data_IF_570429489292
#
_entry.id   IF_570429489292
#
_cell.length_a   1.000
_cell.length_b   1.000
_cell.length_c   1.000
_cell.angle_alpha   90.00
_cell.angle_beta   90.00
_cell.angle_gamma   90.00
#
_symmetry.space_group_name_H-M   'P 1'
#
loop_
_entity.id
_entity.type
_entity.pdbx_description
1 polymer ?
#
# COMPACT_ATOMS: atom_id res chain seq x y z
N UNK A 1 15.62 -13.91 -22.50
CA UNK A 1 15.47 -12.42 -23.06
C UNK A 1 15.68 -12.48 -21.79
N UNK A 2 16.58 -10.57 -22.02
CA UNK A 2 17.53 -10.40 -20.67
C UNK A 2 16.41 -10.41 -19.35
N UNK A 3 17.31 -10.25 -17.94
CA UNK A 3 16.85 -10.13 -16.84
C UNK A 3 16.89 -8.40 -16.49
N UNK A 4 15.86 -7.71 -16.76
CA UNK A 4 15.16 -6.71 -16.60
C UNK A 4 15.12 -6.42 -15.28
N UNK A 5 16.54 -6.43 -14.75
CA UNK A 5 16.95 -6.21 -12.80
C UNK A 5 16.55 -4.46 -13.09
N UNK A 6 15.63 -4.13 -13.20
CA UNK A 6 14.75 -2.81 -12.43
C UNK A 6 15.67 -2.81 -11.58
N UNK A 7 16.58 -1.94 -11.41
CA UNK A 7 17.22 -0.86 -10.80
C UNK A 7 16.25 0.35 -10.33
N UNK A 8 14.93 -0.10 -10.27
CA UNK A 8 13.73 1.18 -9.93
C UNK A 8 14.11 1.49 -8.32
N UNK A 9 14.85 2.72 -8.66
CA UNK A 9 15.12 2.86 -7.07
C UNK A 9 13.74 3.45 -5.88
N UNK A 10 14.03 3.03 -4.69
CA UNK A 10 13.07 3.23 -3.69
C UNK A 10 12.14 4.06 -3.97
N UNK A 11 12.53 5.37 -4.08
CA UNK A 11 11.77 6.43 -4.55
C UNK A 11 10.76 6.30 -5.36
N UNK A 12 11.47 6.30 -6.44
CA UNK A 12 10.90 5.68 -8.25
C UNK A 12 9.19 4.95 -7.78
N UNK A 13 9.17 4.07 -6.94
CA UNK A 13 8.93 2.89 -6.66
C UNK A 13 7.45 3.48 -5.68
N UNK A 14 8.40 4.15 -4.39
CA UNK A 14 7.30 4.78 -3.95
C UNK A 14 5.98 5.72 -4.49
N UNK A 15 6.75 6.62 -5.30
CA UNK A 15 5.50 7.30 -6.15
C UNK A 15 4.64 6.85 -6.67
N UNK A 16 5.11 5.62 -7.79
CA UNK A 16 4.26 4.79 -8.74
C UNK A 16 3.20 4.41 -7.82
N UNK A 17 3.69 3.89 -6.57
CA UNK A 17 2.81 3.37 -5.51
C UNK A 17 1.71 4.09 -5.20
N UNK A 18 2.05 5.11 -4.69
CA UNK A 18 1.08 6.78 -4.32
C UNK A 18 0.14 6.66 -5.73
N UNK A 19 0.55 6.84 -6.78
CA UNK A 19 0.22 7.17 -7.69
C UNK A 19 -1.57 6.02 -8.03
N UNK A 20 -0.76 4.70 -7.68
CA UNK A 20 -1.70 3.34 -8.03
C UNK A 20 -2.88 3.34 -6.61
N UNK A 21 -2.60 3.53 -6.06
CA UNK A 21 -3.28 3.95 -4.66
C UNK A 21 -4.30 5.51 -4.90
N UNK A 22 -3.71 6.16 -5.35
CA UNK A 22 -4.41 7.45 -5.65
C UNK A 22 -5.49 7.24 -6.58
N UNK A 23 -5.42 6.37 -7.69
CA UNK A 23 -5.63 5.97 -8.57
C UNK A 23 -7.13 5.00 -8.09
N UNK A 24 -6.81 3.88 -7.38
CA UNK A 24 -7.82 3.05 -7.08
C UNK A 24 -8.32 3.76 -5.65
N UNK A 25 -8.28 4.59 -4.68
CA UNK A 25 -9.30 5.47 -4.43
C UNK A 25 -9.92 6.48 -5.02
N UNK A 26 -9.86 6.77 -6.19
CA UNK A 26 -10.40 7.89 -7.36
C UNK A 26 -11.90 7.08 -7.43
N UNK A 27 -11.17 5.61 -8.34
CA UNK A 27 -12.30 4.50 -9.16
C UNK A 27 -13.32 4.22 -7.81
N UNK A 28 -12.76 3.99 -6.36
CA UNK A 28 -13.48 3.62 -5.97
C UNK A 28 -14.60 4.57 -4.70
N UNK A 29 -13.90 6.22 -5.02
CA UNK A 29 -14.84 6.75 -4.46
C UNK A 29 -16.32 7.43 -6.24
N UNK A 30 -15.89 6.73 -6.94
CA UNK A 30 -16.65 6.86 -8.21
C UNK A 30 -18.15 5.89 -8.52
N UNK A 31 -17.68 4.60 -6.72
CA UNK A 31 -18.44 3.24 -6.95
C UNK A 31 -19.68 4.03 -6.35
N UNK A 32 -20.65 3.99 -6.71
CA UNK A 32 -21.87 4.23 -5.44
C UNK A 32 -22.14 2.86 -4.13
N UNK A 33 -21.44 2.11 -4.57
CA UNK A 33 -21.57 0.26 -3.91
C UNK A 33 -20.87 0.03 -3.55
N UNK A 34 -20.69 -0.73 -2.13
CA UNK A 34 -19.68 -1.37 -1.59
C UNK A 34 -19.60 -2.80 -1.98
N UNK A 35 -19.39 -3.10 -2.64
CA UNK A 35 -19.11 -4.65 -3.52
C UNK A 35 -18.10 -5.02 -3.35
N UNK A 36 -17.99 -6.60 -3.89
CA UNK A 36 -16.75 -6.91 -3.51
C UNK A 36 -15.48 -6.52 -4.14
N UNK A 37 -15.62 -5.87 -5.05
CA UNK A 37 -14.89 -5.20 -6.05
C UNK A 37 -14.40 -4.10 -4.92
N UNK A 38 -15.25 -3.30 -4.25
CA UNK A 38 -14.71 -2.47 -3.06
C UNK A 38 -13.97 -3.28 -1.66
N UNK A 39 -13.83 -4.47 -1.79
CA UNK A 39 -13.01 -5.15 -0.71
C UNK A 39 -11.43 -5.06 -1.81
N UNK A 40 -11.80 -5.85 -2.68
CA UNK A 40 -10.41 -6.06 -3.71
C UNK A 40 -9.91 -4.96 -3.87
N UNK A 41 -10.62 -3.62 -3.88
CA UNK A 41 -9.68 -2.89 -4.26
C UNK A 41 -8.84 -1.72 -2.52
N UNK A 42 -9.76 -2.25 -1.36
CA UNK A 42 -8.95 -2.00 -0.13
C UNK A 42 -8.01 -2.88 0.03
N UNK A 43 -7.71 -4.33 -0.41
CA UNK A 43 -6.81 -5.23 -0.43
C UNK A 43 -5.47 -4.34 -1.06
N UNK A 44 -6.25 -4.14 -2.30
CA UNK A 44 -4.74 -3.62 -3.29
C UNK A 44 -4.07 -2.10 -2.23
N UNK A 45 -4.75 -1.55 -1.87
CA UNK A 45 -4.35 -0.14 -1.35
C UNK A 45 -3.49 -0.46 0.34
N UNK A 46 -4.06 -1.75 0.97
CA UNK A 46 -3.65 -2.44 1.99
C UNK A 46 -2.13 -2.84 1.51
N UNK A 47 -2.09 -3.93 0.45
CA UNK A 47 -0.62 -4.09 -0.06
C UNK A 47 0.20 -2.60 -0.58
N UNK A 48 -0.32 -1.71 -1.47
CA UNK A 48 0.48 -0.85 -2.00
C UNK A 48 1.32 0.12 -0.66
N UNK A 49 0.67 -0.20 0.53
CA UNK A 49 0.65 0.92 1.50
C UNK A 49 2.18 0.16 1.55
N UNK A 50 1.44 -1.33 2.33
CA UNK A 50 3.29 -2.27 2.64
C UNK A 50 4.11 -2.12 2.16
N UNK A 51 4.52 -2.23 0.87
CA UNK A 51 5.28 -1.81 -0.07
C UNK A 51 6.11 -0.55 -0.11
N UNK A 52 5.07 0.19 0.22
CA UNK A 52 5.81 1.73 0.92
C UNK A 52 6.57 1.74 1.52
N UNK A 53 6.05 1.18 2.82
CA UNK A 53 6.49 0.96 3.72
C UNK A 53 8.08 0.25 3.98
N UNK A 54 7.94 -1.09 3.15
CA UNK A 54 9.57 -1.63 2.84
C UNK A 54 10.14 -0.77 1.97
N UNK A 55 9.66 0.26 0.97
CA UNK A 55 10.71 1.14 -0.04
C UNK A 55 11.33 2.45 1.53
N UNK A 56 10.56 2.98 1.95
CA UNK A 56 11.04 3.07 3.43
C UNK A 56 12.29 3.40 4.00
N UNK A 57 12.31 1.56 4.41
CA UNK A 57 13.10 0.82 5.11
C UNK A 57 14.28 0.89 4.71
N UNK A 58 14.01 0.16 3.20
CA UNK A 58 15.45 0.08 2.30
C UNK A 58 16.32 1.86 2.70
N UNK A 59 15.51 2.65 1.81
CA UNK A 59 15.77 4.10 1.92
C UNK A 59 16.45 4.74 2.98
N UNK A 60 15.50 4.47 4.33
CA UNK A 60 16.25 4.16 5.93
C UNK A 60 17.70 3.90 6.04
N UNK A 61 17.53 2.60 5.89
CA UNK A 61 18.71 1.37 5.85
C UNK A 61 20.15 2.28 4.92
N UNK A 62 20.00 2.69 4.08
CA UNK A 62 20.78 3.22 3.23
C UNK A 62 21.40 4.64 3.53
N UNK A 63 20.73 5.83 4.38
CA UNK A 63 20.87 6.64 4.62
C UNK A 63 21.80 6.28 5.99
N UNK A 64 21.16 4.99 7.08
CA UNK A 64 22.13 4.97 8.53
C UNK A 64 23.21 4.79 7.94
N UNK A 65 23.60 3.63 7.00
CA UNK A 65 25.30 3.38 6.50
C UNK A 65 25.65 4.73 6.38
N UNK A 66 25.41 5.76 6.13
CA UNK A 66 25.83 7.20 5.69
C UNK A 66 25.93 7.69 6.52
N UNK A 67 25.90 7.54 8.05
CA UNK A 67 25.44 8.63 9.38
C UNK A 67 24.79 9.47 9.34
N UNK A 68 23.65 9.76 8.19
CA UNK A 68 22.05 10.49 7.89
C UNK A 68 21.04 10.61 9.05
N UNK A 69 21.41 9.66 10.13
CA UNK A 69 20.94 9.05 11.53
C UNK A 69 19.10 10.33 11.70
N UNK A 70 19.33 11.56 11.41
CA UNK A 70 18.53 12.38 11.84
C UNK A 70 17.25 12.59 10.42
N UNK A 71 18.27 12.24 9.32
CA UNK A 71 17.15 12.36 8.04
C UNK A 71 16.75 11.12 7.71
N UNK A 72 16.75 10.09 8.00
CA UNK A 72 16.70 8.41 8.24
C UNK A 72 15.47 8.57 9.17
N UNK A 73 15.47 9.53 10.50
CA UNK A 73 14.38 8.95 11.46
C UNK A 73 12.66 10.34 11.27
N UNK A 74 13.40 11.60 10.55
CA UNK A 74 12.88 12.58 10.15
C UNK A 74 11.91 11.61 9.01
N UNK A 75 12.57 11.07 8.16
CA UNK A 75 11.88 10.86 6.85
C UNK A 75 11.01 9.11 7.44
N UNK A 76 11.05 8.34 8.31
CA UNK A 76 10.33 7.30 9.20
C UNK A 76 9.43 7.77 9.83
N UNK A 77 9.22 9.23 10.37
CA UNK A 77 7.79 9.95 10.93
C UNK A 77 7.10 9.90 10.33
N UNK A 78 7.57 11.09 8.80
CA UNK A 78 6.93 11.21 7.89
C UNK A 78 5.91 10.27 6.78
N UNK A 79 6.20 9.04 6.67
CA UNK A 79 5.70 7.98 6.57
C UNK A 79 5.49 6.74 7.10
N UNK A 80 5.79 6.85 8.83
CA UNK A 80 5.03 6.06 9.53
C UNK A 80 3.46 5.83 9.42
N UNK A 81 3.32 6.40 8.87
CA UNK A 81 1.36 6.36 8.61
C UNK A 81 1.21 5.49 7.76
N UNK A 82 2.24 4.96 6.60
CA UNK A 82 1.90 4.13 5.58
C UNK A 82 1.78 2.85 5.92
N UNK A 83 3.52 2.27 6.70
CA UNK A 83 3.13 0.57 7.54
C UNK A 83 1.38 0.63 8.66
N UNK A 84 0.92 1.89 9.17
CA UNK A 84 -0.11 2.11 10.27
C UNK A 84 -1.33 1.39 9.71
N UNK A 85 -1.77 2.27 8.36
CA UNK A 85 -2.69 2.08 7.66
C UNK A 85 -2.81 0.76 6.73
N UNK A 86 -1.76 0.61 6.49
CA UNK A 86 -1.63 -1.20 5.75
C UNK A 86 -2.28 -2.14 6.99
N UNK A 87 -1.32 -2.01 7.76
CA UNK A 87 -1.60 -2.91 9.03
C UNK A 87 -3.70 -3.10 9.35
N UNK A 88 -3.81 -1.87 9.58
CA UNK A 88 -5.48 -1.53 10.17
C UNK A 88 -6.13 -2.10 8.77
N UNK A 89 -5.96 -1.56 7.94
CA UNK A 89 -6.60 -1.92 6.35
C UNK A 89 -6.78 -3.77 6.49
N UNK A 90 -5.54 -4.09 6.54
CA UNK A 90 -5.48 -5.92 6.01
C UNK A 90 -6.06 -6.34 7.67
N UNK A 91 -6.74 -5.67 8.88
CA UNK A 91 -6.67 -6.20 9.60
C UNK A 91 -8.32 -6.33 9.61
N UNK A 92 -8.81 -5.38 9.04
CA UNK A 92 -9.98 -4.95 8.58
C UNK A 92 -10.94 -5.76 7.94
N UNK A 93 -9.86 -6.58 6.51
CA UNK A 93 -10.29 -7.20 5.83
C UNK A 93 -10.38 -8.56 6.28
N UNK A 94 -9.22 -8.98 6.78
CA UNK A 94 -9.58 -10.36 7.61
C UNK A 94 -10.21 -10.28 8.78
N UNK A 95 -10.65 -9.40 9.66
CA UNK A 95 -11.58 -9.67 10.40
C UNK A 95 -13.38 -9.21 9.60
N UNK A 96 -13.25 -9.02 8.51
CA UNK A 96 -14.39 -9.17 7.52
C UNK A 96 -15.19 -7.81 7.79
N UNK A 97 -14.88 -6.77 8.63
CA UNK A 97 -15.08 -5.40 9.31
C UNK A 97 -15.23 -4.51 7.95
N UNK A 98 -15.88 -4.51 7.03
CA UNK A 98 -16.10 -3.91 5.86
C UNK A 98 -16.34 -2.03 6.15
N UNK A 99 -17.31 -2.02 7.75
CA UNK A 99 -17.73 -0.85 8.02
C UNK A 99 -16.43 0.53 8.33
N UNK A 100 -15.11 -0.07 8.57
CA UNK A 100 -14.05 0.65 8.96
C UNK A 100 -13.45 1.32 7.64
N UNK A 101 -13.43 0.26 6.57
CA UNK A 101 -12.63 0.77 5.49
C UNK A 101 -12.77 2.18 4.37
N UNK A 102 -14.10 2.61 4.55
CA UNK A 102 -14.38 3.87 3.95
C UNK A 102 -13.63 5.37 4.29
N UNK A 103 -13.62 5.01 6.01
CA UNK A 103 -13.25 5.79 7.02
C UNK A 103 -11.40 5.66 6.81
N UNK A 104 -10.81 4.62 6.70
CA UNK A 104 -9.49 4.79 6.54
C UNK A 104 -8.91 4.83 5.49
N UNK A 105 -9.54 4.55 4.29
CA UNK A 105 -9.59 4.97 2.71
C UNK A 105 -9.72 6.80 2.69
N UNK A 106 -10.83 7.19 3.45
CA UNK A 106 -10.82 8.61 3.31
C UNK A 106 -9.47 9.43 3.69
N UNK A 107 -8.76 8.79 4.48
CA UNK A 107 -7.89 8.95 5.90
C UNK A 107 -6.58 9.00 4.71
N UNK A 108 -6.19 7.83 4.32
CA UNK A 108 -5.25 7.68 3.49
C UNK A 108 -5.29 8.76 1.97
N UNK A 109 -6.46 8.75 1.57
CA UNK A 109 -6.48 9.65 0.45
C UNK A 109 -6.17 10.89 0.81
N UNK A 110 -6.54 11.66 2.10
CA UNK A 110 -5.88 12.76 2.22
C UNK A 110 -4.60 12.83 2.77
N UNK A 111 -3.57 12.09 2.95
CA UNK A 111 -2.59 12.15 2.82
C UNK A 111 -1.65 12.29 1.40
N UNK A 112 -2.58 11.83 0.53
CA UNK A 112 -2.35 11.40 -0.53
C UNK A 112 -2.38 12.68 -1.69
N UNK A 113 -2.54 13.20 -0.92
CA UNK A 113 -3.58 14.98 -2.16
C UNK A 113 -2.23 16.06 -2.28
N UNK A 114 -1.21 15.61 -2.01
CA UNK A 114 0.20 16.08 -2.13
C UNK A 114 0.92 15.67 -3.23
N UNK A 115 0.52 13.79 -3.53
CA UNK A 115 0.67 13.86 -5.03
C UNK A 115 0.27 13.70 -6.35
N UNK A 116 0.60 14.28 -6.97
CA UNK A 116 0.38 14.60 -8.64
C UNK A 116 -0.04 13.55 -9.07
N UNK A 117 -1.29 13.21 -9.27
CA UNK A 117 -1.98 12.30 -10.03
C UNK A 117 -2.12 12.89 -11.52
N UNK A 118 -1.98 11.32 -12.07
CA UNK A 118 -1.79 11.87 -14.11
C UNK A 118 -3.44 12.32 -13.79
N UNK A 119 -3.96 13.04 -15.05
CA UNK A 119 -5.38 13.05 -14.90
C UNK A 119 -5.87 11.91 -15.99
N UNK A 120 -5.36 11.05 -16.84
CA UNK A 120 -5.88 9.73 -17.37
C UNK A 120 -4.94 8.50 -16.50
N UNK A 121 -6.21 7.85 -16.38
CA UNK A 121 -5.83 6.27 -16.21
C UNK A 121 -5.06 5.31 -16.97
N UNK A 122 -4.17 5.33 -17.22
CA UNK A 122 -3.63 3.99 -17.88
C UNK A 122 -3.22 2.93 -17.83
N UNK A 123 -3.39 2.67 -16.66
CA UNK A 123 -3.44 1.33 -15.46
C UNK A 123 -4.61 0.64 -15.28
N UNK A 124 -4.77 -0.50 -16.13
CA UNK A 124 -6.39 -1.12 -15.90
C UNK A 124 -7.19 -1.05 -14.74
N UNK A 125 -7.26 -2.31 -14.59
CA UNK A 125 -7.75 -2.73 -13.39
C UNK A 125 -6.76 -3.74 -12.46
N UNK A 126 -5.80 -2.84 -11.83
CA UNK A 126 -4.85 -3.82 -10.95
C UNK A 126 -5.13 -4.44 -9.76
N UNK A 127 -5.84 -4.03 -9.28
CA UNK A 127 -6.76 -4.71 -8.28
C UNK A 127 -7.77 -5.54 -8.00
N UNK A 128 -7.71 -6.60 -9.28
CA UNK A 128 -8.54 -7.78 -9.67
C UNK A 128 -7.92 -8.96 -8.97
N UNK A 129 -8.26 -9.80 -7.52
CA UNK A 129 -7.16 -10.74 -7.39
C UNK A 129 -6.31 -10.12 -6.09
N UNK A 130 -6.48 -8.71 -5.35
CA UNK A 130 -5.89 -8.09 -4.73
C UNK A 130 -6.14 -9.29 -3.05
N UNK A 131 -7.29 -9.39 -3.24
CA UNK A 131 -7.90 -9.71 -1.80
C UNK A 131 -7.45 -11.05 -1.36
N UNK A 132 -7.63 -11.98 -2.76
CA UNK A 132 -7.09 -13.20 -2.71
C UNK A 132 -5.71 -13.36 -2.39
N UNK A 133 -4.44 -12.22 -2.98
CA UNK A 133 -3.43 -12.38 -2.65
C UNK A 133 -3.21 -12.20 -1.22
N UNK A 134 -3.96 -10.98 -0.43
CA UNK A 134 -3.36 -10.79 0.69
C UNK A 134 -3.78 -11.83 1.80
N UNK A 135 -4.92 -12.38 1.68
CA UNK A 135 -5.45 -13.67 2.23
C UNK A 135 -4.34 -14.31 2.31
N UNK A 136 -3.94 -15.19 1.05
CA UNK A 136 -3.13 -16.01 0.94
C UNK A 136 -1.81 -15.57 1.74
N UNK A 137 -1.08 -13.94 1.76
CA UNK A 137 -0.39 -13.74 2.53
C UNK A 137 -0.45 -13.92 4.24
N UNK A 138 -1.47 -13.28 4.43
CA UNK A 138 -2.31 -13.67 6.14
C UNK A 138 -2.33 -15.38 6.53
N UNK A 139 -2.59 -16.15 5.59
CA UNK A 139 -2.71 -17.30 5.83
C UNK A 139 -1.68 -18.17 5.40
N UNK A 140 -0.21 -18.09 4.69
CA UNK A 140 0.79 -18.19 4.85
C UNK A 140 2.10 -17.88 5.93
N UNK A 141 1.49 -17.34 7.41
CA UNK A 141 1.56 -17.55 8.66
C UNK A 141 1.68 -18.90 8.93
N UNK A 142 2.63 -19.67 9.30
CA UNK A 142 3.17 -21.21 9.70
C UNK A 142 1.86 -21.64 10.42
N UNK A 143 0.96 -22.19 10.08
CA UNK A 143 -0.12 -22.74 10.56
C UNK A 143 1.31 -24.18 11.25
N UNK A 144 1.31 -23.42 12.84
CA UNK A 144 2.49 -24.76 13.64
C UNK A 144 1.46 -25.64 13.98
N UNK A 145 1.77 -26.88 12.81
CA UNK A 145 1.16 -28.33 13.18
C UNK A 145 1.54 -28.41 14.20
N UNK A 146 0.52 -28.14 15.15
CA UNK A 146 0.36 -28.92 16.14
C UNK A 146 -0.06 -30.24 15.92
N UNK A 147 1.28 -31.67 16.63
CA UNK A 147 1.18 -32.39 16.87
C UNK A 147 1.83 -32.52 18.34
#
# INVERSE_FOLDING_TARGET
MSRLIKHESAGKLRTQLCKAVGLTLRELASKAQPDDAARDMAAFVALCLREIDATINESVAAWEKRDYWVKADRFRLEWQWAGHYSAVLTRALVDNNAALLPEQLLKIGARLQAVKLPLRNTVGEPWHGALQRLHDIAGSAPATRAN
#
